data_IF_909781034459
#
_entry.id   IF_909781034459
#
_cell.length_a   1.000
_cell.length_b   1.000
_cell.length_c   1.000
_cell.angle_alpha   90.00
_cell.angle_beta   90.00
_cell.angle_gamma   90.00
#
_symmetry.space_group_name_H-M   'P 1'
#
loop_
_entity.id
_entity.type
_entity.pdbx_description
1 polymer ?
#
# COMPACT_ATOMS: atom_id res chain seq x y z
N UNK A 1 4.41 -7.81 -17.19
CA UNK A 1 4.96 -8.28 -16.10
C UNK A 1 4.97 -6.58 -15.36
N UNK A 2 4.27 -6.35 -14.31
CA UNK A 2 4.57 -5.08 -13.89
C UNK A 2 5.79 -4.71 -12.87
N UNK A 3 6.04 -3.66 -13.23
CA UNK A 3 7.17 -2.83 -12.87
C UNK A 3 6.84 -3.06 -10.91
N UNK A 4 6.95 -3.77 -10.17
CA UNK A 4 6.71 -3.79 -9.15
C UNK A 4 8.26 -3.98 -8.15
N UNK A 5 8.28 -3.29 -7.16
CA UNK A 5 9.62 -3.74 -6.15
C UNK A 5 9.77 -5.63 -6.19
N UNK A 6 10.83 -6.39 -5.91
CA UNK A 6 11.20 -7.14 -5.79
C UNK A 6 10.67 -8.02 -4.23
N UNK A 7 10.53 -6.53 -3.09
CA UNK A 7 9.76 -7.33 -1.73
C UNK A 7 7.94 -7.61 -2.29
N UNK A 8 7.31 -6.92 -3.10
CA UNK A 8 6.07 -7.00 -3.58
C UNK A 8 5.85 -8.38 -3.81
N UNK A 9 7.12 -9.46 -4.82
CA UNK A 9 6.48 -10.20 -5.91
C UNK A 9 7.08 -11.09 -4.83
N UNK A 10 7.89 -11.10 -4.19
CA UNK A 10 8.40 -12.43 -3.51
C UNK A 10 8.16 -12.81 -1.41
N UNK A 11 7.34 -11.53 -1.02
CA UNK A 11 7.16 -11.78 -0.20
C UNK A 11 5.48 -11.36 0.59
N UNK A 12 4.99 -11.90 1.45
CA UNK A 12 3.49 -11.82 1.30
C UNK A 12 2.84 -10.56 1.85
N UNK A 13 2.04 -9.72 1.87
CA UNK A 13 1.81 -8.54 2.45
C UNK A 13 0.70 -8.75 3.38
N UNK A 14 0.41 -8.34 4.41
CA UNK A 14 -0.54 -8.09 5.68
C UNK A 14 -1.33 -6.72 4.60
N UNK A 15 -3.08 -6.83 4.63
CA UNK A 15 -3.80 -5.82 3.73
C UNK A 15 -4.48 -4.75 5.50
N UNK A 16 -4.36 -3.53 5.61
CA UNK A 16 -5.46 -3.10 5.88
C UNK A 16 -5.87 -1.77 5.65
N UNK A 17 -7.20 -2.00 6.46
CA UNK A 17 -8.26 -0.83 5.81
C UNK A 17 -8.30 0.63 6.76
N UNK A 18 -7.91 1.74 5.84
CA UNK A 18 -7.53 3.13 6.73
C UNK A 18 -8.88 3.89 6.54
N UNK A 19 -9.21 4.99 7.63
CA UNK A 19 -9.94 5.98 7.26
C UNK A 19 -9.01 7.50 6.11
N UNK A 20 -8.09 7.41 6.73
CA UNK A 20 -7.26 8.38 5.69
C UNK A 20 -5.78 7.83 5.20
N UNK A 21 -5.76 7.27 3.95
CA UNK A 21 -4.49 6.82 3.48
C UNK A 21 -2.97 8.09 3.11
N UNK A 22 -3.40 9.05 3.16
CA UNK A 22 -2.64 10.37 2.82
C UNK A 22 -1.95 10.62 4.43
N UNK A 23 -2.85 10.42 5.13
CA UNK A 23 -2.37 10.56 6.52
C UNK A 23 -1.47 9.51 6.91
N UNK A 24 -1.88 8.20 6.93
CA UNK A 24 -1.45 7.18 7.23
C UNK A 24 0.08 6.90 6.26
N UNK A 25 0.50 7.13 5.76
CA UNK A 25 1.44 6.55 4.52
C UNK A 25 2.61 7.83 5.46
N UNK A 26 2.08 9.01 5.66
CA UNK A 26 3.05 10.04 6.21
C UNK A 26 4.21 9.60 6.97
N UNK A 27 5.66 9.89 6.46
CA UNK A 27 6.57 9.38 7.70
C UNK A 27 6.93 8.11 7.71
N UNK A 28 6.17 7.41 6.50
CA UNK A 28 6.57 5.78 6.36
C UNK A 28 7.56 5.49 5.08
N UNK A 29 7.74 4.55 5.23
CA UNK A 29 8.70 4.34 3.51
C UNK A 29 7.54 3.64 2.57
N UNK A 30 7.25 4.60 1.78
CA UNK A 30 6.31 3.81 0.60
C UNK A 30 7.25 3.46 -0.71
N UNK A 31 6.83 2.24 -0.59
CA UNK A 31 7.46 1.18 -1.51
C UNK A 31 6.74 1.09 -2.79
N UNK A 32 5.29 1.29 -2.87
CA UNK A 32 4.24 1.67 -4.03
C UNK A 32 3.59 3.10 -3.47
N UNK A 33 3.33 3.66 -4.61
CA UNK A 33 3.27 5.07 -4.22
C UNK A 33 1.42 4.73 -4.87
N UNK A 34 0.66 5.98 -3.44
CA UNK A 34 -1.08 5.76 -3.58
C UNK A 34 -1.38 5.69 -5.47
N UNK A 35 -2.23 4.77 -5.86
CA UNK A 35 -3.02 4.26 -6.68
C UNK A 35 -4.50 3.35 -6.33
N UNK A 36 -5.17 3.81 -7.56
CA UNK A 36 -6.41 3.62 -7.80
C UNK A 36 -6.73 2.08 -8.61
N UNK A 37 -6.76 1.21 -8.05
CA UNK A 37 -6.60 -0.32 -8.85
C UNK A 37 -8.05 -0.45 -9.23
N UNK A 38 -9.48 0.13 -8.48
CA UNK A 38 -10.76 -0.07 -8.78
C UNK A 38 -11.08 0.78 -8.31
N UNK A 39 -12.60 1.23 -8.89
CA UNK A 39 -13.01 2.58 -8.42
C UNK A 39 -13.58 2.12 -7.41
N UNK A 40 -13.78 3.91 -6.65
CA UNK A 40 -13.72 3.71 -4.86
C UNK A 40 -12.62 2.80 -4.16
N UNK A 41 -11.31 2.76 -4.27
CA UNK A 41 -10.43 2.11 -3.81
C UNK A 41 -9.18 2.94 -4.04
N UNK A 42 -8.81 3.21 -2.97
CA UNK A 42 -7.19 3.69 -3.22
C UNK A 42 -6.52 2.78 -2.18
N UNK A 43 -5.09 2.71 -2.62
CA UNK A 43 -3.89 1.37 -2.52
C UNK A 43 -2.78 1.92 -2.11
N UNK A 44 -1.87 1.96 -1.45
CA UNK A 44 -0.20 2.11 -0.87
C UNK A 44 0.22 0.81 -0.22
N UNK A 45 1.28 0.79 -0.81
CA UNK A 45 2.50 -0.38 0.02
C UNK A 45 3.43 0.78 0.97
N UNK A 46 3.50 0.30 2.01
CA UNK A 46 4.46 0.44 2.87
C UNK A 46 5.33 -0.71 3.05
N UNK A 47 6.50 -0.05 3.68
CA UNK A 47 7.81 -1.36 4.24
C UNK A 47 7.76 -0.97 6.05
N UNK A 48 7.46 -1.70 6.82
CA UNK A 48 8.18 -2.02 8.02
C UNK A 48 8.88 -3.27 8.41
N UNK A 49 9.68 -3.17 9.01
CA UNK A 49 10.22 -4.17 9.45
C UNK A 49 10.77 -4.75 8.03
N UNK A 50 11.00 -4.38 6.87
CA UNK A 50 11.35 -5.34 6.00
C UNK A 50 10.55 -6.02 5.35
N UNK A 51 9.09 -6.05 5.71
CA UNK A 51 7.74 -6.83 5.11
C UNK A 51 6.96 -5.60 4.25
N UNK A 52 6.47 -5.67 3.25
CA UNK A 52 5.46 -5.32 3.01
C UNK A 52 4.09 -5.22 3.24
N UNK A 53 3.57 -3.98 3.32
CA UNK A 53 2.11 -3.52 4.09
C UNK A 53 1.06 -2.94 3.23
N UNK A 54 0.06 -3.14 3.12
CA UNK A 54 -1.13 -2.56 1.69
C UNK A 54 -1.64 -1.90 2.99
N UNK A 55 -2.31 -0.47 2.19
CA UNK A 55 -2.92 0.05 3.02
C UNK A 55 -4.11 0.80 2.03
N UNK A 56 -5.01 0.44 2.58
CA UNK A 56 -6.26 0.62 1.45
C UNK A 56 -7.10 1.69 2.29
N UNK A 57 -7.81 2.09 1.87
CA UNK A 57 -9.07 3.77 1.92
C UNK A 57 -10.01 3.39 1.26
N UNK A 58 -11.08 2.66 1.31
CA UNK A 58 -12.38 2.83 0.40
C UNK A 58 -13.24 4.41 0.26
N UNK A 59 -13.83 4.91 -0.80
CA UNK A 59 -14.62 5.92 -0.81
C UNK A 59 -15.86 5.49 0.21
N UNK A 60 -16.67 6.38 0.84
CA UNK A 60 -18.06 5.72 1.59
C UNK A 60 -19.19 6.22 0.40
#
# INVERSE_FOLDING_TARGET
DAPYPELVKTVPHAAFEVDDLMAEIKGKKVIIEPNSPSEGLLVAFIEVNGAPVELMEYSK
#
